data_IF_608868403573
#
_entry.id   IF_608868403573
#
_cell.length_a   1.000
_cell.length_b   1.000
_cell.length_c   1.000
_cell.angle_alpha   90.00
_cell.angle_beta   90.00
_cell.angle_gamma   90.00
#
_symmetry.space_group_name_H-M   'P 1'
#
loop_
_entity.id
_entity.type
_entity.pdbx_description
1 polymer ?
#
# COMPACT_ATOMS: atom_id res chain seq x y z
N UNK A 1 11.59 -17.13 16.03
CA UNK A 1 10.15 -16.60 16.11
C UNK A 1 10.68 -15.56 15.73
N UNK A 2 9.86 -14.76 14.55
CA UNK A 2 9.24 -13.67 14.14
C UNK A 2 9.20 -12.72 15.09
N UNK A 3 9.51 -11.40 14.97
CA UNK A 3 8.92 -10.60 15.45
C UNK A 3 7.43 -10.05 15.55
N UNK A 4 6.59 -9.93 16.61
CA UNK A 4 5.38 -9.57 15.97
C UNK A 4 5.50 -8.20 15.31
N UNK A 5 4.26 -7.85 14.26
CA UNK A 5 4.60 -6.75 13.33
C UNK A 5 4.41 -5.06 14.53
N UNK A 6 3.07 -5.74 15.44
CA UNK A 6 3.82 -4.78 16.19
C UNK A 6 5.22 -4.20 17.00
N UNK A 7 5.88 -5.04 17.42
CA UNK A 7 6.80 -4.75 18.09
C UNK A 7 7.85 -3.94 16.89
N UNK A 8 8.06 -4.81 15.93
CA UNK A 8 8.66 -3.99 14.62
C UNK A 8 7.99 -3.32 14.43
N UNK A 9 7.24 -2.35 14.21
CA UNK A 9 6.66 -1.06 13.85
C UNK A 9 7.13 -0.08 14.76
N UNK A 10 7.41 -0.36 16.01
CA UNK A 10 7.30 0.75 17.36
C UNK A 10 8.95 0.74 17.79
N UNK A 11 10.08 -0.68 17.06
CA UNK A 11 10.98 -0.08 16.76
C UNK A 11 11.55 0.20 15.77
N UNK A 12 10.92 0.33 14.85
CA UNK A 12 11.24 1.13 13.82
C UNK A 12 11.02 2.65 14.08
N UNK A 13 9.46 3.07 14.39
CA UNK A 13 9.39 4.79 14.92
C UNK A 13 10.87 4.94 15.87
N UNK A 14 11.42 3.99 16.85
CA UNK A 14 12.25 4.22 17.70
C UNK A 14 13.51 4.18 17.36
N UNK A 15 14.24 3.52 16.42
CA UNK A 15 15.36 4.14 15.59
C UNK A 15 15.21 5.19 14.81
N UNK A 16 14.43 5.78 14.02
CA UNK A 16 14.33 7.06 13.84
C UNK A 16 14.23 8.06 14.72
N UNK A 17 14.07 7.88 16.08
CA UNK A 17 13.80 9.43 16.98
C UNK A 17 12.19 9.79 17.26
N UNK A 18 11.57 8.81 16.61
CA UNK A 18 10.10 8.68 17.39
C UNK A 18 9.33 7.64 18.56
N UNK A 19 9.29 8.25 19.68
CA UNK A 19 8.99 7.49 20.44
C UNK A 19 7.29 7.27 20.04
N UNK A 20 6.51 6.06 20.33
CA UNK A 20 5.44 5.54 20.36
C UNK A 20 5.11 4.71 21.25
N UNK A 21 4.36 5.40 22.35
CA UNK A 21 3.73 4.00 23.60
C UNK A 21 2.79 3.02 22.66
N UNK A 22 2.15 2.64 22.00
CA UNK A 22 1.36 2.19 21.10
C UNK A 22 1.44 2.22 19.90
N UNK A 23 1.09 1.02 19.21
CA UNK A 23 0.70 0.63 17.67
C UNK A 23 -0.51 2.06 17.40
N UNK A 24 -1.58 2.19 18.28
CA UNK A 24 -2.87 3.06 17.79
C UNK A 24 -2.51 4.27 18.15
N UNK A 25 -1.17 4.78 19.12
CA UNK A 25 -0.64 6.07 19.13
C UNK A 25 0.52 6.22 17.54
N UNK A 26 0.84 5.17 17.65
CA UNK A 26 1.57 5.66 16.10
C UNK A 26 0.53 5.91 15.19
N UNK A 27 -0.45 5.03 14.94
CA UNK A 27 -1.61 4.93 13.72
C UNK A 27 -1.95 6.57 13.73
N UNK A 28 -2.03 7.00 15.02
CA UNK A 28 -2.91 8.44 15.24
C UNK A 28 -1.96 9.73 14.91
N UNK A 29 -0.52 9.63 15.06
CA UNK A 29 0.21 10.46 15.04
C UNK A 29 1.50 10.04 14.22
N UNK A 30 1.76 9.52 13.39
CA UNK A 30 2.82 8.77 12.65
C UNK A 30 2.01 9.69 11.01
N UNK A 31 3.16 10.67 10.74
CA UNK A 31 3.05 11.30 9.18
C UNK A 31 3.86 10.27 8.11
N UNK A 32 4.42 9.25 8.62
CA UNK A 32 5.11 7.70 7.88
C UNK A 32 4.39 7.21 7.16
N UNK A 33 3.70 7.48 5.53
CA UNK A 33 3.17 6.09 5.04
C UNK A 33 3.93 4.98 4.90
N UNK A 34 5.06 4.73 4.72
CA UNK A 34 5.75 3.34 4.81
C UNK A 34 5.21 2.30 5.83
N UNK A 35 5.89 2.72 7.17
CA UNK A 35 5.98 2.14 8.46
C UNK A 35 4.71 1.56 8.71
N UNK A 36 3.47 2.24 8.31
CA UNK A 36 2.01 2.24 8.63
C UNK A 36 1.71 0.69 7.61
N UNK A 37 1.84 1.08 6.17
CA UNK A 37 1.69 0.68 5.56
C UNK A 37 2.13 -1.13 5.23
N UNK A 38 3.55 -1.35 6.45
CA UNK A 38 3.98 -2.16 6.13
C UNK A 38 3.60 -3.17 7.57
N UNK A 39 3.39 -1.99 8.30
CA UNK A 39 2.38 -3.13 9.51
C UNK A 39 1.16 -3.59 9.02
N UNK A 40 0.56 -2.89 8.18
CA UNK A 40 -0.64 -3.14 7.38
C UNK A 40 -0.32 -4.54 6.97
N UNK A 41 0.55 -4.77 5.66
CA UNK A 41 0.76 -5.70 4.98
C UNK A 41 1.59 -7.04 5.52
N UNK A 42 2.17 -6.98 6.68
CA UNK A 42 2.62 -8.28 7.42
C UNK A 42 1.43 -9.09 8.18
N UNK A 43 0.49 -8.02 7.94
CA UNK A 43 -0.91 -8.92 9.01
C UNK A 43 -1.58 -9.34 8.02
N UNK A 44 -1.12 -9.66 6.55
CA UNK A 44 -1.82 -10.30 5.56
C UNK A 44 -1.60 -11.78 6.19
N UNK A 45 -2.77 -13.07 6.30
CA UNK A 45 -4.23 -12.39 5.58
C UNK A 45 -5.03 -12.17 6.30
N UNK A 46 -4.89 -11.40 7.55
CA UNK A 46 -5.85 -10.72 8.25
C UNK A 46 -7.19 -10.23 7.17
N UNK A 47 -8.32 -10.46 7.43
CA UNK A 47 -9.25 -10.18 6.72
C UNK A 47 -9.23 -8.34 6.89
N UNK A 48 -9.26 -8.10 8.20
CA UNK A 48 -9.74 -6.03 8.37
C UNK A 48 -8.40 -5.80 7.86
N UNK A 49 -7.19 -6.15 7.22
CA UNK A 49 -5.98 -5.63 7.01
C UNK A 49 -6.15 -5.41 5.72
N UNK A 50 -6.53 -6.40 5.10
CA UNK A 50 -7.11 -6.79 3.33
C UNK A 50 -7.84 -5.27 3.14
N UNK A 51 -9.03 -5.71 3.88
CA UNK A 51 -9.85 -4.37 3.81
C UNK A 51 -9.75 -3.10 3.89
N UNK A 52 -8.66 -2.79 4.94
CA UNK A 52 -8.14 -1.87 5.01
C UNK A 52 -7.46 -0.83 3.98
N UNK A 53 -6.36 -2.12 3.20
CA UNK A 53 -5.44 -1.63 2.19
C UNK A 53 -6.60 -1.41 0.66
N UNK A 54 -7.56 -2.81 0.92
CA UNK A 54 -8.57 -2.26 -0.22
C UNK A 54 -9.25 -0.56 -0.42
N UNK A 55 -9.40 -0.21 1.00
CA UNK A 55 -10.44 0.81 0.88
C UNK A 55 -9.65 2.15 1.02
N UNK A 56 -8.06 1.64 1.12
CA UNK A 56 -7.19 2.70 1.08
C UNK A 56 -6.89 3.08 -0.19
N UNK A 57 -7.03 2.20 -1.15
CA UNK A 57 -6.28 2.10 -2.18
C UNK A 57 -7.83 2.32 -3.25
N UNK A 58 -8.90 2.41 -3.06
CA UNK A 58 -10.20 3.20 -2.99
C UNK A 58 -10.18 4.29 -2.72
N UNK A 59 -9.67 4.97 -1.75
CA UNK A 59 -9.79 6.21 -2.04
C UNK A 59 -8.82 7.18 -2.36
N UNK A 60 -7.54 6.46 -2.18
CA UNK A 60 -6.41 7.20 -3.58
C UNK A 60 -7.19 7.48 -4.96
N UNK A 61 -7.49 5.68 -5.14
CA UNK A 61 -7.59 6.19 -6.67
C UNK A 61 -8.98 7.21 -7.00
N UNK A 62 -9.46 8.63 -5.98
CA UNK A 62 -10.29 9.42 -6.06
C UNK A 62 -9.74 10.44 -6.67
N UNK A 63 -7.95 10.37 -6.39
CA UNK A 63 -6.68 11.22 -6.68
C UNK A 63 -5.86 10.92 -7.40
N UNK A 64 -5.88 10.12 -7.92
CA UNK A 64 -5.23 9.82 -9.54
C UNK A 64 -6.07 9.71 -10.78
N UNK A 65 -6.48 10.07 -11.62
CA UNK A 65 -7.54 10.17 -12.68
C UNK A 65 -7.50 8.29 -13.30
N UNK A 66 -8.21 7.75 -13.57
CA UNK A 66 -7.96 6.30 -14.47
C UNK A 66 -8.05 5.26 -13.71
N UNK A 67 -7.17 5.44 -12.23
CA UNK A 67 -6.90 4.35 -11.43
C UNK A 67 -7.43 3.42 -10.87
N UNK A 68 -9.25 3.80 -10.91
CA UNK A 68 -10.06 2.70 -9.99
C UNK A 68 -10.03 1.14 -10.72
N UNK A 69 -9.78 1.42 -11.83
CA UNK A 69 -9.20 -0.43 -12.50
C UNK A 69 -8.67 -0.68 -11.36
N UNK A 70 -7.23 -0.29 -11.05
CA UNK A 70 -6.23 -0.78 -10.25
C UNK A 70 -6.73 -1.10 -9.06
N UNK A 71 -7.29 -0.61 -8.01
CA UNK A 71 -8.19 -0.50 -7.02
C UNK A 71 -9.46 -1.54 -6.99
N UNK A 72 -10.05 -1.69 -8.08
CA UNK A 72 -11.18 -3.09 -8.24
C UNK A 72 -10.26 -3.90 -8.44
N UNK A 73 -9.31 -4.22 -9.47
CA UNK A 73 -8.77 -5.43 -9.48
C UNK A 73 -7.82 -5.52 -8.18
N UNK A 74 -7.61 -4.94 -7.21
CA UNK A 74 -7.17 -5.70 -6.19
C UNK A 74 -7.80 -6.25 -5.12
N UNK A 75 -8.90 -5.26 -5.27
CA UNK A 75 -9.79 -6.04 -4.11
C UNK A 75 -10.64 -7.63 -5.01
N UNK A 76 -10.46 -8.22 -5.90
CA UNK A 76 -10.77 -9.22 -6.43
C UNK A 76 -9.67 -10.06 -5.73
N UNK A 77 -8.70 -9.82 -5.49
CA UNK A 77 -7.56 -10.93 -5.07
C UNK A 77 -7.65 -11.40 -3.50
N UNK A 78 -8.97 -11.49 -3.25
CA UNK A 78 -9.77 -12.21 -1.95
C UNK A 78 -10.46 -13.03 -2.48
N UNK A 79 -10.80 -13.36 -3.89
CA UNK A 79 -11.67 -14.08 -4.38
C UNK A 79 -11.42 -15.59 -3.93
N UNK A 80 -12.06 -16.22 -4.29
CA UNK A 80 -12.32 -18.43 -3.52
C UNK A 80 -11.52 -19.07 -4.93
N UNK A 81 -11.06 -18.27 -5.78
CA UNK A 81 -10.47 -19.09 -6.80
C UNK A 81 -8.88 -19.50 -6.19
N UNK A 82 -8.54 -20.54 -6.94
CA UNK A 82 -6.96 -21.08 -6.54
C UNK A 82 -6.09 -20.14 -7.08
N UNK A 83 -5.06 -19.67 -6.14
CA UNK A 83 -4.09 -18.52 -6.68
C UNK A 83 -4.73 -17.62 -6.93
N UNK A 84 -6.09 -17.10 -6.88
CA UNK A 84 -6.44 -15.70 -7.26
C UNK A 84 -5.73 -14.16 -6.99
N UNK A 85 -5.33 -14.02 -5.81
CA UNK A 85 -3.80 -13.98 -5.78
C UNK A 85 -2.79 -13.03 -6.85
N UNK A 86 -2.32 -14.30 -7.54
CA UNK A 86 -1.35 -14.10 -8.02
C UNK A 86 -1.68 -13.89 -9.35
N UNK A 87 -2.78 -14.13 -10.08
CA UNK A 87 -3.61 -14.08 -10.85
C UNK A 87 -3.79 -12.48 -10.71
N UNK A 88 -4.80 -12.07 -9.88
CA UNK A 88 -4.81 -10.69 -10.12
C UNK A 88 -3.54 -9.58 -9.78
N UNK A 89 -2.05 -10.09 -8.89
CA UNK A 89 -1.08 -9.78 -9.12
C UNK A 89 -0.51 -9.17 -10.63
N UNK A 90 -0.60 -10.29 -11.77
CA UNK A 90 -0.37 -10.62 -12.67
C UNK A 90 -1.00 -9.38 -13.84
N UNK A 91 -2.37 -9.47 -13.47
CA UNK A 91 -3.10 -8.48 -14.35
C UNK A 91 -3.16 -7.00 -13.53
N UNK A 92 -2.45 -6.49 -12.65
CA UNK A 92 -1.65 -5.64 -12.57
C UNK A 92 -0.87 -5.37 -12.76
N UNK A 93 0.40 -5.71 -13.14
CA UNK A 93 1.59 -5.67 -13.72
C UNK A 93 0.83 -5.10 -15.24
N UNK A 94 -0.03 -5.92 -15.94
CA UNK A 94 -0.04 -5.64 -17.18
C UNK A 94 -1.20 -4.53 -17.56
N UNK A 95 -2.29 -3.89 -16.16
CA UNK A 95 -2.54 -2.98 -16.11
C UNK A 95 -0.91 -1.61 -16.27
N UNK A 96 -0.54 -2.24 -15.47
CA UNK A 96 0.64 -0.83 -15.28
C UNK A 96 1.61 -0.79 -16.76
N UNK A 97 2.11 -2.23 -17.36
CA UNK A 97 2.27 -2.24 -18.37
C UNK A 97 2.10 -1.15 -19.57
N UNK A 98 0.37 -1.49 -19.94
CA UNK A 98 -0.32 -0.85 -20.50
C UNK A 98 -0.30 0.23 -20.67
N UNK A 99 -0.47 1.45 -19.00
CA UNK A 99 -0.79 2.80 -18.99
C UNK A 99 0.65 3.15 -19.29
N UNK A 100 1.90 2.45 -19.11
CA UNK A 100 3.29 2.94 -19.69
C UNK A 100 3.03 3.53 -21.05
N UNK A 101 2.44 2.01 -22.02
CA UNK A 101 2.46 2.16 -23.33
C UNK A 101 1.40 3.49 -23.66
N UNK A 102 0.33 3.82 -23.22
CA UNK A 102 -0.63 4.79 -23.25
C UNK A 102 0.59 6.15 -22.54
N UNK A 103 0.73 6.35 -21.98
CA UNK A 103 1.72 7.30 -21.91
C UNK A 103 1.26 7.66 -20.35
N UNK A 104 0.53 7.21 -19.10
CA UNK A 104 -0.63 7.81 -18.18
C UNK A 104 0.68 6.90 -17.33
N UNK A 105 1.42 7.85 -16.70
CA UNK A 105 2.69 7.49 -15.64
C UNK A 105 1.70 7.70 -14.07
N UNK A 106 0.96 8.33 -13.88
CA UNK A 106 0.10 8.21 -12.77
C UNK A 106 -0.32 7.00 -12.73
N UNK A 107 -1.08 6.24 -13.32
CA UNK A 107 -1.83 5.36 -13.40
C UNK A 107 -0.69 3.75 -13.12
N UNK A 108 0.08 4.17 -14.45
CA UNK A 108 1.19 2.88 -14.40
C UNK A 108 1.89 3.03 -13.01
N UNK A 109 2.14 3.87 -11.75
CA UNK A 109 2.91 3.91 -10.99
C UNK A 109 1.99 3.32 -9.48
N UNK A 110 0.44 3.84 -9.93
CA UNK A 110 -0.76 3.02 -8.79
C UNK A 110 -0.80 1.91 -8.94
N UNK A 111 -1.14 1.17 -10.52
CA UNK A 111 -1.30 -0.19 -10.26
C UNK A 111 0.04 -1.14 -9.96
N UNK A 112 1.46 -0.66 -10.10
CA UNK A 112 2.61 -0.98 -9.34
C UNK A 112 2.41 -1.10 -7.81
N UNK A 113 1.78 0.27 -7.77
CA UNK A 113 1.82 0.14 -6.12
C UNK A 113 0.83 -1.11 -5.44
N UNK A 114 -0.44 -1.04 -6.07
CA UNK A 114 -1.39 -2.30 -6.04
C UNK A 114 -0.50 -3.38 -6.46
N UNK A 115 -0.07 -3.79 -7.21
CA UNK A 115 0.78 -4.81 -7.14
C UNK A 115 1.56 -5.34 -6.70
N UNK A 116 2.48 -4.53 -5.69
CA UNK A 116 3.11 -4.67 -4.82
C UNK A 116 2.64 -4.90 -3.62
N UNK A 117 1.69 -4.92 -3.02
CA UNK A 117 0.60 -5.35 -2.03
C UNK A 117 -0.02 -6.44 -2.33
N UNK A 118 -0.47 -6.74 -4.16
CA UNK A 118 -0.95 -8.14 -4.19
C UNK A 118 -0.53 -9.10 -3.91
N UNK A 119 0.63 -8.47 -4.29
CA UNK A 119 2.22 -10.42 -4.44
C UNK A 119 2.30 -10.31 -3.22
N UNK A 120 2.19 -9.83 -2.24
CA UNK A 120 2.40 -9.98 -0.40
C UNK A 120 1.29 -10.85 0.05
N UNK A 121 0.00 -10.68 -0.66
CA UNK A 121 -1.48 -11.35 -0.26
C UNK A 121 -1.40 -12.86 -1.18
N UNK A 122 -1.09 -12.28 -1.81
CA UNK A 122 -0.40 -13.81 -3.16
C UNK A 122 0.34 -14.89 -2.05
N UNK A 123 1.47 -14.55 -1.89
CA UNK A 123 2.44 -15.92 -1.07
C UNK A 123 1.93 -15.70 -0.22
N UNK A 124 1.56 -14.81 0.78
CA UNK A 124 0.99 -15.74 1.94
C UNK A 124 -0.23 -16.27 1.94
N UNK A 125 -1.16 -16.03 1.21
CA UNK A 125 -2.17 -17.02 1.15
C UNK A 125 -2.12 -18.18 0.38
N UNK A 126 -0.66 -18.54 -0.49
CA UNK A 126 -0.35 -20.15 -1.31
C UNK A 126 0.69 -20.48 -0.09
N UNK A 127 1.56 -19.48 0.77
CA UNK A 127 2.20 -20.07 1.53
C UNK A 127 3.96 -19.92 1.11
N UNK A 128 4.33 -19.45 -0.37
CA UNK A 128 4.96 -18.81 -1.30
C UNK A 128 6.01 -17.79 -0.51
N UNK A 129 5.78 -17.54 0.64
CA UNK A 129 6.44 -16.20 1.17
C UNK A 129 7.81 -16.63 0.88
N UNK A 130 8.90 -15.64 0.21
CA UNK A 130 10.31 -15.35 0.21
C UNK A 130 10.56 -13.46 0.46
N UNK A 131 12.16 -13.84 0.38
CA UNK A 131 12.43 -12.63 0.41
C UNK A 131 11.91 -11.74 -0.37
N UNK A 132 11.88 -11.44 -1.71
CA UNK A 132 11.04 -11.13 -2.33
C UNK A 132 9.23 -10.23 -1.96
N UNK A 133 8.87 -11.47 -1.59
CA UNK A 133 7.67 -11.02 -0.87
C UNK A 133 7.26 -10.48 0.16
N UNK A 134 8.76 -10.03 0.91
CA UNK A 134 8.96 -10.01 2.31
C UNK A 134 8.01 -8.22 2.28
N UNK A 135 6.84 -8.40 3.27
CA UNK A 135 5.74 -7.71 3.68
C UNK A 135 6.25 -5.97 3.99
N UNK A 136 7.61 -5.56 4.25
CA UNK A 136 8.10 -4.20 4.60
C UNK A 136 8.48 -3.77 3.45
N UNK A 137 9.73 -4.94 2.43
CA UNK A 137 9.56 -4.37 1.30
C UNK A 137 9.03 -3.71 0.39
N UNK A 138 7.67 -4.81 0.33
CA UNK A 138 6.73 -4.88 -0.64
C UNK A 138 5.77 -3.12 -0.46
N UNK A 139 5.35 -2.98 1.16
CA UNK A 139 4.85 -2.09 1.39
C UNK A 139 6.01 -0.44 1.59
N UNK A 140 7.03 -0.79 1.54
CA UNK A 140 8.36 0.69 1.32
C UNK A 140 7.86 0.65 -0.38
N UNK A 141 7.92 -0.50 -1.24
CA UNK A 141 7.82 0.12 -2.43
C UNK A 141 6.91 0.50 -3.11
N UNK A 142 5.70 -0.15 -2.83
CA UNK A 142 4.17 0.69 -2.95
C UNK A 142 4.07 2.24 -2.56
N UNK A 143 4.27 2.45 -1.07
CA UNK A 143 4.81 3.36 -0.42
C UNK A 143 4.98 4.66 -1.59
N UNK A 144 6.12 4.22 -2.11
CA UNK A 144 7.54 4.94 -2.87
C UNK A 144 6.10 5.65 -3.96
N UNK A 145 5.57 3.84 -5.34
CA UNK A 145 4.74 4.19 -6.29
C UNK A 145 3.39 4.94 -6.64
N UNK A 146 2.60 4.83 -5.16
CA UNK A 146 1.45 5.78 -4.60
C UNK A 146 2.16 6.95 -4.61
N UNK A 147 3.07 7.85 -3.55
CA UNK A 147 3.63 9.01 -3.86
C UNK A 147 4.03 9.27 -5.42
N UNK A 148 4.81 8.83 -5.77
CA UNK A 148 4.82 8.85 -7.69
C UNK A 148 3.53 8.89 -8.36
N UNK A 149 2.74 8.36 -8.08
CA UNK A 149 1.43 8.28 -8.94
C UNK A 149 0.65 9.95 -8.44
N UNK A 150 0.71 10.04 -6.81
CA UNK A 150 0.04 11.73 -6.59
C UNK A 150 0.96 12.95 -7.72
N UNK A 151 2.54 12.73 -7.80
CA UNK A 151 3.11 13.42 -8.05
C UNK A 151 2.95 13.74 -9.64
N UNK A 152 3.04 12.61 -10.10
CA UNK A 152 2.61 12.39 -11.51
C UNK A 152 1.10 12.91 -12.00
N UNK A 153 0.27 13.12 -11.24
CA UNK A 153 -1.11 13.27 -11.20
C UNK A 153 -1.11 15.00 -11.62
N UNK A 154 -0.33 15.64 -10.51
CA UNK A 154 -0.90 16.48 -10.21
C UNK A 154 0.88 17.45 -11.55
N UNK A 155 1.56 17.22 -11.93
CA UNK A 155 2.83 17.29 -12.51
C UNK A 155 3.94 17.67 -11.86
N UNK A 156 3.85 17.72 -10.53
CA UNK A 156 4.97 17.74 -9.71
C UNK A 156 5.82 17.28 -9.79
N UNK A 157 7.35 17.76 -9.72
CA UNK A 157 8.78 17.21 -10.12
C UNK A 157 9.09 16.07 -9.06
N UNK A 158 9.62 14.92 -9.59
CA UNK A 158 9.85 13.93 -8.48
C UNK A 158 10.97 14.04 -7.79
N UNK A 159 11.72 15.23 -8.21
CA UNK A 159 12.84 15.32 -7.15
C UNK A 159 12.31 16.62 -6.01
N UNK A 160 11.85 17.32 -5.83
CA UNK A 160 10.91 18.47 -4.79
C UNK A 160 10.65 17.27 -3.60
N UNK A 161 11.46 17.96 -2.66
CA UNK A 161 11.20 16.94 -1.35
C UNK A 161 10.09 17.45 -0.81
N UNK A 162 9.72 18.68 -1.16
CA UNK A 162 8.28 19.47 -0.32
C UNK A 162 6.92 18.51 -1.03
N UNK A 163 7.37 18.87 -1.78
CA UNK A 163 5.80 17.89 -2.89
C UNK A 163 6.10 16.47 -2.64
N UNK A 164 6.91 15.89 -2.21
CA UNK A 164 7.17 14.09 -1.93
C UNK A 164 6.61 14.10 -0.08
N UNK A 165 6.64 15.53 0.54
CA UNK A 165 6.40 15.03 1.62
C UNK A 165 4.64 15.40 1.78
N UNK A 166 4.14 16.21 0.82
CA UNK A 166 2.68 16.94 1.03
C UNK A 166 2.06 15.27 0.71
N UNK A 167 2.85 14.61 -0.47
CA UNK A 167 1.74 13.41 -0.83
C UNK A 167 1.94 12.65 -0.17
N UNK A 168 3.26 12.60 1.11
CA UNK A 168 3.27 11.04 1.81
C UNK A 168 2.26 11.61 3.05
N UNK A 169 2.00 12.99 3.24
CA UNK A 169 1.17 13.12 4.59
C UNK A 169 -0.38 12.70 3.67
N UNK A 170 -1.02 13.36 2.32
CA UNK A 170 -2.03 13.12 2.18
C UNK A 170 -2.55 11.26 1.82
N UNK A 171 -1.63 10.53 1.67
CA UNK A 171 -1.82 9.46 1.68
C UNK A 171 -1.50 8.57 2.92
N UNK A 172 -1.24 8.92 4.37
CA UNK A 172 -1.24 8.75 5.48
C UNK A 172 -2.43 9.14 6.06
N UNK A 173 -3.03 9.84 5.51
CA UNK A 173 -4.56 10.29 6.33
C UNK A 173 -5.66 9.71 5.67
N UNK A 174 -5.41 9.31 4.26
CA UNK A 174 -6.47 8.48 3.48
C UNK A 174 -6.32 7.09 4.26
N UNK A 175 -5.05 6.52 4.36
CA UNK A 175 -4.47 5.19 5.20
C UNK A 175 -5.45 4.88 6.74
N UNK A 176 -5.02 6.48 7.17
CA UNK A 176 -6.16 6.12 8.62
C UNK A 176 -7.59 6.47 8.87
N UNK A 177 -8.23 7.05 7.24
CA UNK A 177 -9.48 7.26 7.39
C UNK A 177 -9.90 6.12 6.43
N UNK A 178 -9.21 4.97 5.77
CA UNK A 178 -10.12 3.71 5.51
C UNK A 178 -9.50 2.72 6.66
N UNK A 179 -8.46 2.67 7.43
CA UNK A 179 -7.97 2.39 8.65
C UNK A 179 -10.09 2.53 9.67
N UNK A 180 -10.15 3.66 9.82
CA UNK A 180 -11.12 4.19 10.83
C UNK A 180 -12.69 3.61 10.25
N UNK A 181 -12.37 3.38 9.39
CA UNK A 181 -14.06 3.39 8.17
C UNK A 181 -14.28 1.61 8.35
N UNK A 182 -12.93 1.04 8.78
CA UNK A 182 -13.36 -0.28 8.54
C UNK A 182 -13.09 -1.09 9.96
N UNK A 183 -12.75 -0.29 11.15
CA UNK A 183 -12.60 -0.87 12.10
C UNK A 183 -14.12 0.08 13.14
N UNK A 184 -14.71 0.52 12.79
CA UNK A 184 -15.95 1.19 13.72
C UNK A 184 -17.25 0.05 12.34
N UNK A 185 -16.84 -0.73 11.74
CA UNK A 185 -18.11 -1.66 11.35
C UNK A 185 -18.32 -2.53 12.60
#
# INVERSE_FOLDING_TARGET
MSESPDVFLLGMFQKSGLAFGSVDEAWQRSEHLYPLLGWLTARFPEPTAFQVCTEWLRQAATRVEGSAAAADLFAQARGEAPRQGHVIAGRLGDLRNASILERKPAVAAFADAASHLCEVWAAVTTNEGDTETNPWARAKAAAGAMVTALLEQRGEAAEDPAAKARARVELTELLRTARAAITAR
#
